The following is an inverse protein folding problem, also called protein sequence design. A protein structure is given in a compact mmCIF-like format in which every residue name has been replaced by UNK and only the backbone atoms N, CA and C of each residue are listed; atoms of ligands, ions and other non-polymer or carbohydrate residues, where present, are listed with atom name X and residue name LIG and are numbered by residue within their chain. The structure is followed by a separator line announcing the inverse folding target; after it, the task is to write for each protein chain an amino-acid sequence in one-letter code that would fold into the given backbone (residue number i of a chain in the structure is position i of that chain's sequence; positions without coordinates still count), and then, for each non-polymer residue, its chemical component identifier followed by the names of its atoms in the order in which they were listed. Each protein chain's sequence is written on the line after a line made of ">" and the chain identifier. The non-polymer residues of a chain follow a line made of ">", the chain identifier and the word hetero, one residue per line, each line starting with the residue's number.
data_IF_987980537860
#
_entry.id   IF_987980537860
#
_cell.length_a   1.000
_cell.length_b   1.000
_cell.length_c   1.000
_cell.angle_alpha   90.00
_cell.angle_beta   90.00
_cell.angle_gamma   90.00
#
_symmetry.space_group_name_H-M   'P 1'
#
loop_
_entity.id
_entity.type
_entity.pdbx_description
1 polymer ?
#
# COMPACT_ATOMS: atom_id res chain seq x y z
N UNK A 1 3.81 54.51 -18.88
CA UNK A 1 4.76 53.24 -18.32
C UNK A 1 4.48 52.92 -16.98
N UNK A 2 3.70 51.70 -16.73
CA UNK A 2 3.06 50.93 -15.28
C UNK A 2 4.57 50.86 -14.25
N UNK A 3 4.77 51.63 -13.36
CA UNK A 3 5.70 50.92 -12.24
C UNK A 3 5.04 50.02 -11.14
N UNK A 4 5.63 48.75 -11.81
CA UNK A 4 4.95 48.02 -11.24
C UNK A 4 5.52 48.36 -9.38
N UNK A 5 4.23 48.36 -8.78
CA UNK A 5 4.61 48.74 -7.15
C UNK A 5 5.87 47.64 -5.90
N UNK A 6 6.37 48.04 -5.68
CA UNK A 6 7.40 47.15 -5.08
C UNK A 6 6.44 46.23 -4.09
N UNK A 7 5.42 46.41 -3.43
CA UNK A 7 4.60 45.88 -2.70
C UNK A 7 4.13 44.31 -3.55
N UNK A 8 3.57 44.51 -5.09
CA UNK A 8 3.31 43.16 -6.27
C UNK A 8 4.70 42.82 -6.05
N UNK A 9 5.64 43.25 -6.23
CA UNK A 9 7.33 42.29 -6.53
C UNK A 9 7.51 41.11 -5.43
N UNK A 10 7.30 41.96 -4.07
CA UNK A 10 7.15 41.52 -2.40
C UNK A 10 6.68 40.30 -2.85
N UNK A 11 5.13 40.64 -3.06
CA UNK A 11 3.71 39.35 -2.87
C UNK A 11 4.13 38.62 -3.90
N UNK A 12 4.64 38.65 -5.16
CA UNK A 12 4.87 37.11 -5.83
C UNK A 12 6.59 36.56 -5.32
N UNK A 13 7.60 37.57 -4.79
CA UNK A 13 8.83 36.99 -4.31
C UNK A 13 8.15 35.57 -3.59
N UNK A 14 7.32 36.15 -1.90
CA UNK A 14 6.70 35.55 -0.49
C UNK A 14 5.75 34.56 -1.46
N UNK A 15 5.21 34.48 -2.41
CA UNK A 15 4.39 33.43 -2.99
C UNK A 15 5.04 32.67 -3.68
N UNK A 16 6.84 32.65 -4.50
CA UNK A 16 7.03 31.60 -4.82
C UNK A 16 8.30 30.89 -3.91
N UNK A 17 8.80 32.02 -2.48
CA UNK A 17 9.27 31.28 -1.72
C UNK A 17 8.35 30.45 -0.93
N UNK A 18 6.88 30.54 -0.91
CA UNK A 18 5.89 29.51 -0.08
C UNK A 18 6.10 27.99 -1.14
N UNK A 19 6.28 28.30 -2.46
CA UNK A 19 5.93 27.56 -3.27
C UNK A 19 7.29 26.63 -2.97
N UNK A 20 7.41 25.30 -2.14
CA UNK A 20 8.44 24.76 -1.25
C UNK A 20 8.24 23.62 -2.74
N UNK A 21 9.90 23.92 -3.35
CA UNK A 21 10.29 23.22 -4.61
C UNK A 21 10.82 21.21 -4.36
N UNK A 22 10.37 21.52 -2.82
CA UNK A 22 10.74 20.04 -2.02
C UNK A 22 9.07 18.88 -1.71
N UNK A 23 7.79 20.06 -1.91
CA UNK A 23 6.84 19.18 -2.71
C UNK A 23 6.79 18.75 -3.57
N UNK A 24 7.66 17.64 -4.23
CA UNK A 24 7.13 16.65 -5.04
C UNK A 24 6.19 16.64 -4.85
N UNK A 25 5.11 16.90 -5.52
CA UNK A 25 3.67 16.42 -6.02
C UNK A 25 4.39 15.20 -6.28
N UNK A 26 4.16 14.01 -5.26
CA UNK A 26 4.03 12.66 -5.49
C UNK A 26 2.61 12.38 -5.61
N UNK A 27 2.00 12.58 -6.91
CA UNK A 27 0.82 12.35 -7.43
C UNK A 27 0.31 10.88 -6.57
N UNK A 28 -0.47 10.57 -6.09
CA UNK A 28 -0.96 9.14 -5.45
C UNK A 28 -0.70 8.55 -6.54
N UNK A 29 -0.04 7.61 -6.75
CA UNK A 29 0.01 6.49 -7.86
C UNK A 29 -1.68 6.27 -8.47
N UNK A 30 -2.23 6.78 -9.42
CA UNK A 30 -3.77 7.06 -10.09
C UNK A 30 -4.01 5.37 -9.08
N UNK A 31 -5.07 5.53 -8.26
CA UNK A 31 -5.35 4.63 -7.32
C UNK A 31 -6.47 3.73 -7.99
N UNK A 32 -5.61 2.53 -8.56
CA UNK A 32 -6.12 1.89 -9.82
C UNK A 32 -7.00 0.65 -9.26
N UNK A 33 -8.44 0.87 -8.52
CA UNK A 33 -8.92 -0.20 -7.80
C UNK A 33 -9.42 -1.45 -8.55
N UNK A 34 -9.08 -2.18 -7.89
CA UNK A 34 -9.92 -3.71 -8.16
C UNK A 34 -11.21 -3.83 -8.62
N UNK A 35 -12.02 -3.83 -9.87
CA UNK A 35 -13.34 -3.92 -9.94
C UNK A 35 -13.93 -5.18 -10.21
N UNK A 36 -12.96 -6.22 -10.03
CA UNK A 36 -13.42 -7.47 -10.26
C UNK A 36 -12.02 -8.53 -9.27
N UNK A 37 -13.11 -9.43 -8.91
CA UNK A 37 -12.37 -10.16 -7.69
C UNK A 37 -12.13 -11.73 -8.34
N UNK A 38 -10.46 -12.05 -8.28
CA UNK A 38 -10.51 -13.80 -8.65
C UNK A 38 -11.07 -14.33 -7.15
N UNK A 39 -11.76 -15.04 -7.59
CA UNK A 39 -12.25 -15.75 -6.44
C UNK A 39 -11.85 -17.42 -5.92
N UNK A 40 -11.74 -17.97 -7.52
CA UNK A 40 -11.02 -19.59 -7.79
C UNK A 40 -9.51 -19.77 -7.05
N UNK A 41 -9.63 -21.44 -7.14
CA UNK A 41 -8.07 -21.34 -6.35
C UNK A 41 -6.86 -20.90 -6.77
N UNK A 42 -6.09 -20.82 -6.27
CA UNK A 42 -4.49 -19.97 -7.22
C UNK A 42 -4.01 -21.41 -7.14
N UNK A 43 -3.23 -21.76 -8.48
CA UNK A 43 -2.13 -22.67 -7.90
C UNK A 43 -0.76 -22.05 -7.50
N UNK A 44 0.03 -22.95 -7.13
CA UNK A 44 0.99 -23.13 -6.44
C UNK A 44 2.24 -22.13 -7.93
N UNK A 45 1.90 -22.46 -8.49
CA UNK A 45 3.29 -21.98 -9.58
C UNK A 45 2.76 -19.92 -10.01
N UNK A 46 1.56 -19.40 -9.96
CA UNK A 46 1.34 -18.16 -9.64
C UNK A 46 2.15 -17.66 -8.23
N UNK A 47 1.40 -18.18 -7.31
CA UNK A 47 1.94 -17.93 -5.86
C UNK A 47 3.47 -17.78 -5.57
N UNK A 48 4.36 -18.75 -6.51
CA UNK A 48 5.67 -18.73 -6.54
C UNK A 48 6.27 -17.05 -7.49
N UNK A 49 5.59 -16.59 -8.29
CA UNK A 49 5.95 -15.25 -8.94
C UNK A 49 5.48 -14.03 -8.41
N UNK A 50 4.81 -14.09 -6.91
CA UNK A 50 4.44 -12.80 -6.38
C UNK A 50 5.35 -12.18 -5.70
N UNK A 51 5.91 -10.88 -6.07
CA UNK A 51 6.65 -10.06 -5.79
C UNK A 51 6.71 -9.35 -4.65
N UNK A 52 4.92 -8.45 -4.40
CA UNK A 52 4.66 -7.80 -3.66
C UNK A 52 3.30 -8.18 -3.57
N UNK A 53 2.44 -7.85 -2.29
CA UNK A 53 1.10 -7.92 -2.16
C UNK A 53 0.59 -6.95 -1.53
N UNK A 54 -0.30 -6.23 -2.06
CA UNK A 54 -0.90 -4.88 -1.35
C UNK A 54 -2.28 -5.53 -1.02
N UNK A 55 -2.59 -4.83 0.17
CA UNK A 55 -4.16 -4.98 0.68
C UNK A 55 -4.98 -3.47 0.21
N UNK A 56 -5.84 -3.69 -0.50
CA UNK A 56 -6.84 -2.81 -1.07
C UNK A 56 -7.87 -2.65 -0.18
N UNK A 57 -7.66 -1.05 0.49
CA UNK A 57 -9.18 -0.98 1.94
C UNK A 57 -10.14 -0.44 0.69
N UNK A 58 -11.65 -0.99 1.28
CA UNK A 58 -12.77 -0.88 0.56
C UNK A 58 -12.97 0.95 1.39
N UNK A 59 -12.23 1.91 1.40
CA UNK A 59 -11.93 2.95 2.51
C UNK A 59 -13.35 4.23 1.54
N UNK A 60 -13.43 4.29 0.49
CA UNK A 60 -14.48 5.10 -0.14
C UNK A 60 -13.96 5.55 -1.35
N UNK A 61 -11.95 5.27 -2.11
CA UNK A 61 -11.96 5.17 -3.03
C UNK A 61 -11.98 4.05 -3.97
N UNK A 62 -12.11 3.11 -3.34
CA UNK A 62 -11.97 1.65 -3.78
C UNK A 62 -13.47 1.13 -3.19
N UNK A 63 -14.54 0.54 -3.75
CA UNK A 63 -15.77 -0.10 -3.01
C UNK A 63 -15.52 -1.93 -2.83
N UNK A 64 -14.59 -1.73 -3.15
CA UNK A 64 -14.09 -3.74 -2.76
C UNK A 64 -12.40 -3.52 -1.99
N UNK A 65 -13.12 -4.46 -1.27
CA UNK A 65 -11.39 -4.82 -0.22
C UNK A 65 -11.08 -5.99 -1.29
N UNK A 66 -9.89 -6.00 -1.46
CA UNK A 66 -9.19 -6.90 -1.95
C UNK A 66 -7.54 -7.21 -1.54
N UNK A 67 -7.42 -8.07 -1.95
CA UNK A 67 -5.59 -8.57 -1.97
C UNK A 67 -4.67 -8.07 -3.61
N UNK A 68 -3.99 -7.29 -3.86
CA UNK A 68 -3.35 -7.12 -4.95
C UNK A 68 -2.34 -7.97 -4.98
N UNK A 69 -2.46 -9.02 -6.18
CA UNK A 69 -0.68 -9.87 -6.07
C UNK A 69 -0.25 -9.33 -7.83
N UNK A 70 1.05 -8.63 -7.04
CA UNK A 70 1.86 -8.11 -8.23
C UNK A 70 2.86 -8.76 -8.23
N UNK A 71 2.84 -9.08 -10.19
CA UNK A 71 3.82 -10.39 -10.53
C UNK A 71 4.64 -9.46 -11.38
N UNK A 72 5.81 -9.54 -11.76
CA UNK A 72 6.55 -8.82 -13.36
C UNK A 72 6.35 -8.67 -14.08
N UNK A 73 4.63 -8.46 -15.06
CA UNK A 73 3.94 -8.09 -15.65
C UNK A 73 2.62 -7.68 -15.36
N UNK A 74 2.14 -7.88 -14.88
CA UNK A 74 0.74 -7.81 -14.20
C UNK A 74 0.24 -7.77 -12.75
N UNK A 75 -0.68 -7.55 -12.76
CA UNK A 75 -1.18 -7.58 -11.06
C UNK A 75 -2.59 -8.20 -11.27
N UNK A 76 -3.19 -9.03 -10.55
CA UNK A 76 -4.42 -10.02 -9.70
C UNK A 76 -4.36 -9.45 -8.80
N UNK A 77 -5.99 -8.96 -8.68
CA UNK A 77 -7.05 -8.87 -7.76
C UNK A 77 -7.52 -10.18 -7.36
N UNK A 78 -6.97 -9.80 -5.81
CA UNK A 78 -7.72 -11.74 -5.50
C UNK A 78 -8.95 -11.27 -4.38
N UNK A 79 -10.00 -11.94 -3.81
CA UNK A 79 -10.95 -12.11 -3.23
C UNK A 79 -10.57 -12.04 -1.57
N UNK A 80 -10.73 -11.69 -0.72
CA UNK A 80 -10.13 -11.29 0.67
C UNK A 80 -10.05 -13.19 1.31
N UNK A 81 -11.26 -13.64 0.96
CA UNK A 81 -11.89 -15.13 1.24
C UNK A 81 -11.57 -16.04 0.62
N UNK A 82 -9.98 -16.03 -0.46
CA UNK A 82 -9.26 -17.12 -1.22
C UNK A 82 -8.91 -17.97 -0.04
N UNK A 83 -8.99 -18.90 -0.15
CA UNK A 83 -8.28 -20.54 0.79
C UNK A 83 -6.66 -20.51 0.19
N UNK A 84 -6.53 -20.02 -0.99
CA UNK A 84 -5.29 -20.73 -1.24
C UNK A 84 -4.04 -19.56 -0.82
N UNK A 85 -5.31 -18.27 -0.62
CA UNK A 85 -4.28 -16.97 -0.73
C UNK A 85 -3.64 -17.58 0.97
N UNK A 86 -4.59 -17.57 1.73
CA UNK A 86 -4.68 -17.50 2.68
C UNK A 86 -3.52 -18.76 3.39
N UNK A 87 -3.74 -19.78 3.17
CA UNK A 87 -2.70 -20.80 3.20
C UNK A 87 -1.53 -20.71 3.25
N UNK A 88 -1.24 -19.31 1.59
CA UNK A 88 0.36 -19.21 1.07
C UNK A 88 0.57 -18.26 2.36
N UNK A 89 -0.02 -17.23 2.85
CA UNK A 89 0.54 -16.22 3.81
C UNK A 89 0.88 -16.96 5.18
N UNK A 90 0.04 -18.35 5.77
CA UNK A 90 0.32 -18.95 6.93
C UNK A 90 1.83 -19.75 6.56
N UNK A 91 1.87 -20.05 5.71
CA UNK A 91 3.15 -20.64 4.67
C UNK A 91 4.57 -19.65 4.86
N UNK A 92 4.19 -18.33 4.39
CA UNK A 92 5.52 -17.11 4.53
C UNK A 92 5.42 -16.68 5.86
N UNK A 93 4.18 -16.40 6.48
CA UNK A 93 4.59 -16.12 8.29
C UNK A 93 5.55 -17.18 8.57
N UNK A 94 5.71 -18.65 8.75
CA UNK A 94 6.40 -19.45 9.30
C UNK A 94 7.66 -19.66 8.81
N UNK A 95 8.00 -19.33 7.55
CA UNK A 95 9.34 -18.89 6.99
C UNK A 95 9.65 -17.04 6.99
N UNK A 96 9.23 -16.72 7.85
CA UNK A 96 9.49 -15.04 8.05
C UNK A 96 9.70 -15.13 9.84
N UNK A 97 9.27 -15.96 10.44
CA UNK A 97 9.73 -16.36 11.67
C UNK A 97 11.44 -16.73 12.27
N UNK A 98 12.18 -16.82 10.80
CA UNK A 98 13.72 -17.20 10.56
C UNK A 98 14.47 -15.73 10.66
N UNK A 99 13.68 -15.00 9.56
CA UNK A 99 14.18 -13.70 8.89
C UNK A 99 13.29 -12.87 8.79
N UNK A 100 13.28 -11.78 9.41
CA UNK A 100 11.65 -10.63 9.45
C UNK A 100 11.79 -9.65 8.64
N UNK A 101 10.97 -9.31 7.63
CA UNK A 101 11.06 -7.77 6.57
C UNK A 101 9.51 -7.38 7.10
N UNK A 102 10.10 -6.00 7.28
CA UNK A 102 8.93 -4.76 7.61
C UNK A 102 7.85 -4.70 6.68
N UNK A 103 7.59 -6.05 5.72
CA UNK A 103 6.39 -5.32 4.67
C UNK A 103 5.28 -6.58 5.07
N UNK A 104 4.99 -6.87 6.12
CA UNK A 104 3.53 -7.16 6.18
C UNK A 104 2.93 -7.10 7.24
N UNK A 105 1.98 -5.40 7.13
CA UNK A 105 1.32 -5.41 8.06
C UNK A 105 -0.02 -5.48 7.66
N UNK A 106 -0.55 -7.10 7.78
CA UNK A 106 -1.78 -7.26 8.31
C UNK A 106 -2.30 -6.92 9.51
N UNK A 107 -2.73 -5.61 9.85
CA UNK A 107 -3.53 -5.38 11.14
C UNK A 107 -4.73 -4.35 10.32
N UNK A 108 -5.54 -4.33 10.97
CA UNK A 108 -6.41 -5.68 12.15
C UNK A 108 -8.03 -6.20 11.79
N UNK A 109 -7.90 -7.63 11.61
CA UNK A 109 -8.92 -8.29 12.14
C UNK A 109 -9.02 -9.67 11.53
N UNK A 110 -7.96 -10.31 11.64
CA UNK A 110 -7.87 -11.67 11.33
C UNK A 110 -6.70 -12.26 11.98
N UNK A 111 -6.65 -12.70 13.56
CA UNK A 111 -6.04 -13.32 13.84
C UNK A 111 -4.52 -12.80 14.90
N UNK A 112 -4.58 -12.54 15.86
CA UNK A 112 -3.87 -12.66 16.96
C UNK A 112 -3.84 -13.22 18.42
N UNK A 113 -2.83 -13.39 19.26
CA UNK A 113 -2.37 -12.43 20.17
C UNK A 113 -1.01 -12.90 20.14
N UNK A 114 0.25 -11.72 20.16
CA UNK A 114 1.01 -11.65 21.41
C UNK A 114 1.11 -10.15 21.95
N UNK A 115 0.42 -10.08 23.58
CA UNK A 115 1.23 -8.88 24.41
C UNK A 115 2.18 -9.60 24.53
N UNK A 116 3.77 -8.81 24.80
CA UNK A 116 4.50 -9.42 25.37
C UNK A 116 5.41 -7.63 26.49
N UNK A 117 4.67 -8.18 27.75
CA UNK A 117 5.02 -7.38 28.66
C UNK A 117 6.44 -6.74 28.91
N UNK A 118 7.22 -5.82 28.74
CA UNK A 118 8.15 -5.16 28.91
C UNK A 118 8.59 -5.71 30.37
N UNK A 119 9.75 -6.17 29.91
CA UNK A 119 11.05 -6.26 30.81
C UNK A 119 11.49 -4.72 31.57
N UNK A 120 10.97 -4.44 32.64
CA UNK A 120 11.87 -3.43 33.46
C UNK A 120 13.23 -4.24 34.36
N UNK A 121 14.46 -3.33 34.02
CA UNK A 121 15.23 -3.72 34.56
C UNK A 121 15.93 -2.20 34.43
#
# INVERSE_FOLDING_TARGET
>A
MEGCSPTSRLLLLLLLLSLDPGAVLILPPSTTCCTQLYRQPLSNKLLRKVIRVELQEADGDCHLQAFVLHLARRSVCIHPQNRSLARWFERQGKRLQGTQPDFWVARENGLEPHKAPIKQH
#
